data_IF_353426084481
#
_entry.id   IF_353426084481
#
_cell.length_a   1.000
_cell.length_b   1.000
_cell.length_c   1.000
_cell.angle_alpha   90.00
_cell.angle_beta   90.00
_cell.angle_gamma   90.00
#
_symmetry.space_group_name_H-M   'P 1'
#
loop_
_entity.id
_entity.type
_entity.pdbx_description
1 polymer ?
#
# COMPACT_ATOMS: atom_id res chain seq x y z
N UNK A 1 26.44 -15.45 -5.05
CA UNK A 1 25.63 -15.20 -4.93
C UNK A 1 25.42 -14.09 -5.78
N UNK A 2 23.62 -14.20 -6.24
CA UNK A 2 23.39 -13.43 -7.52
C UNK A 2 22.60 -12.54 -6.76
N UNK A 3 22.69 -11.31 -6.98
CA UNK A 3 22.57 -9.65 -6.55
C UNK A 3 21.25 -9.79 -7.51
N UNK A 4 19.98 -9.19 -6.56
CA UNK A 4 18.71 -8.81 -7.48
C UNK A 4 18.82 -7.02 -7.22
N UNK A 5 17.95 -6.47 -8.12
CA UNK A 5 17.87 -4.72 -7.88
C UNK A 5 16.47 -4.95 -7.24
N UNK A 6 16.38 -3.61 -6.54
CA UNK A 6 14.80 -2.84 -6.08
C UNK A 6 14.05 -3.01 -7.19
N UNK A 7 14.16 -2.86 -8.34
CA UNK A 7 13.46 -2.45 -9.43
C UNK A 7 13.07 -3.87 -10.42
N UNK A 8 13.91 -4.36 -9.95
CA UNK A 8 13.43 -6.05 -10.49
C UNK A 8 12.46 -6.76 -9.80
N UNK A 9 12.79 -6.93 -8.42
CA UNK A 9 11.80 -7.05 -7.15
C UNK A 9 11.01 -6.66 -7.83
N UNK A 10 10.48 -4.71 -8.04
CA UNK A 10 8.91 -4.18 -7.86
C UNK A 10 7.86 -4.60 -9.29
N UNK A 11 8.87 -5.08 -10.14
CA UNK A 11 8.22 -4.95 -11.78
C UNK A 11 7.99 -6.69 -11.49
N UNK A 12 8.56 -7.36 -11.10
CA UNK A 12 8.35 -9.10 -10.61
C UNK A 12 7.27 -9.14 -9.79
N UNK A 13 6.87 -8.68 -8.83
CA UNK A 13 5.85 -8.90 -7.84
C UNK A 13 4.78 -7.47 -8.91
N UNK A 14 4.58 -6.83 -9.52
CA UNK A 14 4.02 -6.62 -9.63
C UNK A 14 3.18 -7.31 -10.92
N UNK A 15 4.16 -7.84 -11.78
CA UNK A 15 3.48 -7.86 -12.54
C UNK A 15 2.90 -9.94 -12.47
N UNK A 16 3.20 -10.33 -10.89
CA UNK A 16 2.71 -11.83 -9.85
C UNK A 16 1.56 -11.20 -9.65
N UNK A 17 1.30 -9.76 -9.01
CA UNK A 17 -0.19 -9.50 -8.70
C UNK A 17 -1.31 -8.87 -9.55
N UNK A 18 -0.64 -8.76 -10.64
CA UNK A 18 -1.61 -8.48 -12.24
C UNK A 18 -2.05 -9.79 -12.70
N UNK A 19 -1.70 -10.33 -13.00
CA UNK A 19 -1.79 -11.93 -13.28
C UNK A 19 -2.89 -12.70 -12.06
N UNK A 20 -3.04 -12.03 -10.77
CA UNK A 20 -3.73 -13.00 -10.27
C UNK A 20 -5.08 -12.09 -9.91
N UNK A 21 -5.05 -10.81 -10.21
CA UNK A 21 -6.05 -10.17 -10.77
C UNK A 21 -6.00 -9.08 -9.71
N UNK A 22 -5.26 -8.29 -9.43
CA UNK A 22 -4.90 -6.99 -8.78
C UNK A 22 -4.99 -5.74 -10.03
N UNK A 23 -5.68 -4.71 -9.85
CA UNK A 23 -5.15 -3.39 -10.99
C UNK A 23 -4.05 -2.47 -11.44
N UNK A 24 -4.05 -1.86 -12.38
CA UNK A 24 -2.74 -1.58 -12.32
C UNK A 24 -2.02 -0.84 -10.79
N UNK A 25 -2.90 -0.01 -10.16
CA UNK A 25 -2.60 0.88 -9.79
C UNK A 25 -2.30 0.00 -8.42
N UNK A 26 -3.16 -0.86 -7.73
CA UNK A 26 -2.98 -1.47 -6.59
C UNK A 26 -1.55 -2.38 -6.50
N UNK A 27 -1.52 -3.03 -7.86
CA UNK A 27 -0.11 -3.85 -8.55
C UNK A 27 1.11 -2.85 -7.78
N UNK A 28 1.34 -1.61 -8.31
CA UNK A 28 2.11 -1.14 -8.35
C UNK A 28 2.65 -0.60 -7.08
N UNK A 29 1.42 -0.06 -6.46
CA UNK A 29 1.67 0.60 -4.38
C UNK A 29 1.96 -1.02 -3.52
N UNK A 30 1.24 -1.86 -4.27
CA UNK A 30 1.64 -2.88 -3.36
C UNK A 30 3.06 -3.75 -3.63
N UNK A 31 3.82 -3.79 -4.98
CA UNK A 31 4.80 -4.09 -5.58
C UNK A 31 6.12 -3.23 -4.93
N UNK A 32 6.01 -1.70 -5.16
CA UNK A 32 6.60 -1.25 -4.41
C UNK A 32 6.90 -0.84 -2.97
N UNK A 33 6.11 -0.99 -2.10
CA UNK A 33 6.19 -1.52 -0.67
C UNK A 33 6.93 -2.97 -0.45
N UNK A 34 6.49 -4.15 -1.10
CA UNK A 34 7.26 -5.50 -1.23
C UNK A 34 8.58 -5.07 -1.43
N UNK A 35 8.97 -4.19 -2.49
CA UNK A 35 10.55 -4.25 -2.66
C UNK A 35 11.77 -3.12 -1.58
N UNK A 36 10.53 -2.48 -1.24
CA UNK A 36 11.33 -1.18 0.24
C UNK A 36 11.32 -2.36 1.10
N UNK A 37 10.52 -3.29 1.17
CA UNK A 37 10.53 -3.94 2.38
C UNK A 37 12.22 -5.17 2.05
N UNK A 38 12.34 -5.96 1.26
CA UNK A 38 13.34 -6.42 1.19
C UNK A 38 14.28 -5.55 1.25
N UNK A 39 14.04 -4.14 0.42
CA UNK A 39 15.88 -3.18 0.79
C UNK A 39 16.01 -2.60 1.69
N UNK A 40 15.19 -2.60 3.19
CA UNK A 40 15.45 -2.41 4.30
C UNK A 40 15.26 -3.91 5.47
N UNK A 41 15.93 -5.12 4.49
CA UNK A 41 15.71 -6.02 5.42
C UNK A 41 14.89 -6.53 6.24
N UNK A 42 13.56 -6.03 5.60
CA UNK A 42 12.28 -6.34 6.41
C UNK A 42 11.27 -7.67 5.66
N UNK A 43 12.35 -8.87 5.46
CA UNK A 43 11.94 -9.82 4.71
C UNK A 43 10.43 -10.55 4.92
N UNK A 44 10.37 -10.40 6.29
CA UNK A 44 9.06 -10.81 6.47
C UNK A 44 8.12 -10.40 5.38
N UNK A 45 8.02 -9.01 5.56
CA UNK A 45 6.99 -8.11 5.01
C UNK A 45 7.52 -7.74 3.96
N UNK A 46 8.50 -8.57 2.76
CA UNK A 46 8.61 -8.71 1.11
C UNK A 46 7.80 -9.85 0.75
N UNK A 47 9.38 -10.53 -0.11
CA UNK A 47 8.77 -11.30 -1.00
C UNK A 47 8.32 -12.90 -0.38
N UNK A 48 8.34 -12.65 0.73
CA UNK A 48 7.80 -14.09 1.62
C UNK A 48 6.11 -13.95 1.63
N UNK A 49 5.83 -12.47 1.99
CA UNK A 49 4.73 -12.27 1.93
C UNK A 49 3.83 -12.47 0.85
N UNK A 50 4.43 -12.79 -0.51
CA UNK A 50 3.26 -12.07 -1.96
C UNK A 50 2.99 -13.26 -2.54
N UNK A 51 3.37 -14.93 -2.00
CA UNK A 51 2.17 -15.55 -1.99
C UNK A 51 0.85 -15.61 -1.27
N UNK A 52 1.14 -14.82 -0.45
CA UNK A 52 -0.23 -15.01 0.64
C UNK A 52 -1.28 -13.86 -0.41
N UNK A 53 -0.60 -12.92 -0.61
CA UNK A 53 -1.23 -12.07 -1.22
C UNK A 53 -1.64 -12.46 -3.09
N UNK A 54 -1.11 -13.13 -3.85
CA UNK A 54 -1.41 -14.10 -4.92
C UNK A 54 -2.58 -14.75 -4.21
N UNK A 55 -2.43 -15.24 -3.28
CA UNK A 55 -3.53 -16.13 -2.80
C UNK A 55 -4.97 -15.40 -2.60
N UNK A 56 -5.14 -14.33 -1.79
CA UNK A 56 -6.34 -13.44 -1.17
C UNK A 56 -6.51 -13.00 -2.31
N UNK A 57 -6.11 -12.45 -3.71
CA UNK A 57 -6.63 -12.07 -4.64
C UNK A 57 -7.12 -12.92 -5.57
N UNK A 58 -6.73 -14.31 -5.31
CA UNK A 58 -7.63 -15.63 -6.05
C UNK A 58 -9.04 -16.07 -5.12
N UNK A 59 -8.64 -15.79 -4.36
CA UNK A 59 -10.12 -16.31 -3.82
C UNK A 59 -10.90 -15.21 -3.06
N UNK A 60 -10.72 -13.97 -3.24
CA UNK A 60 -11.98 -12.92 -3.67
C UNK A 60 -11.70 -12.41 -1.94
N UNK A 61 -11.09 -12.86 -0.81
CA UNK A 61 -10.83 -12.05 0.17
C UNK A 61 -10.04 -11.14 -0.21
N UNK A 62 -9.39 -10.21 -1.12
CA UNK A 62 -8.97 -8.93 -1.44
C UNK A 62 -9.55 -8.43 -2.66
N UNK A 63 -10.51 -7.76 -2.42
CA UNK A 63 -10.27 -7.14 -3.99
C UNK A 63 -9.81 -6.05 -4.97
N UNK A 64 -8.74 -6.75 -5.58
CA UNK A 64 -7.29 -6.53 -6.28
C UNK A 64 -7.40 -5.11 -7.42
N UNK A 65 -9.19 -5.48 -8.04
CA UNK A 65 -9.00 -4.31 -9.05
C UNK A 65 -10.22 -2.87 -8.28
N UNK A 66 -10.18 -2.60 -7.23
CA UNK A 66 -11.03 -1.50 -6.94
C UNK A 66 -9.82 -0.52 -6.26
N UNK A 67 -10.47 0.86 -6.25
CA UNK A 67 -10.26 2.27 -6.44
C UNK A 67 -10.94 2.61 -4.69
N UNK A 68 -9.69 2.57 -4.06
CA UNK A 68 -10.05 3.74 -2.72
C UNK A 68 -10.86 5.07 -2.87
N UNK A 69 -11.66 5.15 -2.06
CA UNK A 69 -12.34 6.22 -1.79
C UNK A 69 -12.43 7.30 -0.41
N UNK A 70 -11.50 8.75 -0.69
CA UNK A 70 -11.24 9.58 0.36
C UNK A 70 -12.19 10.40 0.04
N UNK A 71 -12.36 10.32 1.82
CA UNK A 71 -13.25 11.45 2.41
C UNK A 71 -12.60 12.39 3.41
N UNK A 72 -13.29 13.65 3.91
CA UNK A 72 -13.01 14.64 4.59
C UNK A 72 -13.79 14.56 5.66
N UNK A 73 -14.40 13.84 6.70
CA UNK A 73 -15.59 13.90 7.64
C UNK A 73 -15.22 15.34 8.84
N UNK A 74 -14.02 15.55 8.86
CA UNK A 74 -13.72 16.90 9.73
C UNK A 74 -12.19 17.27 9.31
N UNK A 75 -12.16 18.86 9.23
CA UNK A 75 -11.01 19.37 8.61
C UNK A 75 -9.98 18.72 8.74
N UNK A 76 -8.93 18.34 9.87
CA UNK A 76 -7.76 17.70 10.35
C UNK A 76 -8.11 15.94 10.03
N UNK A 77 -9.18 15.32 9.78
CA UNK A 77 -9.55 14.08 9.57
C UNK A 77 -9.55 13.35 8.41
N UNK A 78 -9.04 12.58 8.16
CA UNK A 78 -8.87 12.09 6.71
C UNK A 78 -9.26 10.86 6.52
N UNK A 79 -10.53 10.08 5.70
CA UNK A 79 -10.67 8.77 5.94
C UNK A 79 -10.59 7.94 4.76
N UNK A 80 -9.83 6.88 4.75
CA UNK A 80 -9.86 6.13 2.92
C UNK A 80 -10.68 4.73 2.97
N UNK A 81 -11.84 4.70 2.73
CA UNK A 81 -12.34 3.09 2.52
C UNK A 81 -11.51 2.42 1.12
N UNK A 82 -11.17 1.67 2.19
CA UNK A 82 -10.36 0.49 0.52
C UNK A 82 -11.05 -0.11 0.03
N UNK A 83 -12.41 -0.13 0.01
CA UNK A 83 -13.35 -1.16 -0.84
C UNK A 83 -12.98 -2.86 -0.26
N UNK A 84 -12.12 -3.43 0.85
CA UNK A 84 -12.07 -4.38 0.99
C UNK A 84 -10.70 -4.64 -0.08
N UNK A 85 -9.90 -3.69 -0.51
CA UNK A 85 -8.64 -3.55 -1.28
C UNK A 85 -7.27 -3.79 -0.21
N UNK A 86 -6.53 -3.86 -0.92
CA UNK A 86 -4.82 -3.07 0.10
C UNK A 86 -4.72 -2.14 0.39
N UNK A 87 -3.95 -1.77 1.66
CA UNK A 87 -3.74 -0.88 2.59
C UNK A 87 -2.93 0.10 1.96
N UNK A 88 -1.62 -0.33 1.03
CA UNK A 88 -0.77 0.55 0.21
C UNK A 88 -1.61 1.30 -1.04
N UNK A 89 -2.32 0.71 -1.64
CA UNK A 89 -3.37 1.74 -2.34
C UNK A 89 -4.12 2.94 -2.00
N UNK A 90 -4.56 2.31 -0.76
CA UNK A 90 -5.94 3.27 0.31
C UNK A 90 -4.43 4.37 0.88
N UNK A 91 -3.80 4.26 1.51
CA UNK A 91 -2.47 5.32 2.04
C UNK A 91 -2.11 6.27 0.68
N UNK A 92 -1.77 6.02 -0.51
CA UNK A 92 -1.20 6.29 -1.25
C UNK A 92 -2.26 7.53 -1.59
N UNK A 93 -3.68 7.19 -1.63
CA UNK A 93 -4.84 8.07 -2.14
C UNK A 93 -4.98 8.99 -1.10
N UNK A 94 -4.76 8.67 0.43
CA UNK A 94 -4.89 9.30 1.95
C UNK A 94 -3.67 10.51 1.43
N UNK A 95 -2.62 10.23 1.34
CA UNK A 95 -1.62 10.75 2.11
C UNK A 95 -1.48 11.90 1.34
N UNK A 96 -1.30 12.62 0.61
CA UNK A 96 -1.73 14.14 -0.01
C UNK A 96 -2.49 14.99 0.69
N UNK A 97 -3.68 14.54 0.67
CA UNK A 97 -4.81 14.90 1.80
C UNK A 97 -4.68 15.31 2.82
N UNK A 98 -3.81 14.40 3.84
CA UNK A 98 -3.97 14.14 5.14
C UNK A 98 -2.44 15.39 5.03
N UNK A 99 -1.52 15.49 4.67
CA UNK A 99 -0.46 16.25 4.56
C UNK A 99 -0.66 17.90 4.61
N UNK A 100 -1.59 18.34 3.22
CA UNK A 100 -1.88 19.32 3.44
C UNK A 100 -3.27 20.08 4.40
N UNK A 101 -4.03 18.61 5.09
CA UNK A 101 -4.72 19.03 6.01
C UNK A 101 -3.76 19.28 7.33
N UNK A 102 -2.48 18.79 7.74
CA UNK A 102 -1.69 18.33 8.11
C UNK A 102 -0.92 20.35 8.38
N UNK A 103 -0.34 20.76 7.17
CA UNK A 103 0.24 22.12 7.06
C UNK A 103 -0.89 22.96 7.51
N UNK A 104 -1.87 23.13 7.27
CA UNK A 104 -3.14 24.18 7.61
C UNK A 104 -3.22 24.28 9.10
N UNK A 105 -3.35 22.95 9.94
CA UNK A 105 -4.33 23.13 10.94
C UNK A 105 -3.44 22.37 12.16
N UNK A 106 -2.00 22.21 11.60
CA UNK A 106 -0.69 22.22 12.37
C UNK A 106 -0.34 20.31 13.21
N UNK A 107 -1.98 19.54 12.79
CA UNK A 107 -1.65 18.11 12.49
C UNK A 107 -3.10 17.35 11.79
N UNK A 108 -2.83 16.40 11.57
CA UNK A 108 -4.18 15.63 10.77
C UNK A 108 -4.13 14.44 10.70
N UNK A 109 -4.79 13.21 11.03
CA UNK A 109 -5.45 12.15 11.27
C UNK A 109 -5.34 11.64 9.56
N UNK A 110 -5.03 10.37 9.59
CA UNK A 110 -5.69 9.42 8.16
C UNK A 110 -5.80 8.09 8.98
N UNK A 111 -7.54 8.21 8.46
CA UNK A 111 -7.59 6.83 9.08
C UNK A 111 -8.04 5.34 7.57
N UNK A 112 -7.81 4.20 7.58
CA UNK A 112 -8.09 3.20 6.69
C UNK A 112 -8.69 2.32 6.91
N UNK A 113 -9.89 2.29 6.61
CA UNK A 113 -11.23 1.20 6.86
C UNK A 113 -11.29 0.65 5.64
N UNK A 114 -11.51 -0.73 5.72
CA UNK A 114 -12.27 -2.00 4.91
C UNK A 114 -10.80 -2.42 4.18
N UNK A 115 -9.85 -2.84 5.07
CA UNK A 115 -8.33 -2.54 4.36
C UNK A 115 -7.76 -4.20 4.72
N UNK A 116 -7.02 -4.51 3.83
CA UNK A 116 -6.47 -6.00 4.12
C UNK A 116 -4.90 -5.35 4.68
N UNK A 117 -4.07 -6.59 5.11
CA UNK A 117 -3.03 -6.12 5.95
C UNK A 117 -2.12 -5.20 5.38
N UNK A 118 -1.21 -4.52 6.28
CA UNK A 118 -0.83 -3.02 5.89
C UNK A 118 0.85 -3.53 5.46
N UNK A 119 0.86 -4.83 6.53
CA UNK A 119 2.68 -5.65 6.27
C UNK A 119 3.63 -4.66 7.38
N UNK A 120 4.15 -3.92 6.46
CA UNK A 120 5.27 -3.19 6.84
C UNK A 120 5.04 -1.91 6.96
N UNK A 121 4.83 -1.01 8.60
CA UNK A 121 4.28 -0.32 8.90
C UNK A 121 6.01 0.83 8.90
N UNK A 122 7.02 0.43 8.31
CA UNK A 122 7.94 1.41 7.73
C UNK A 122 7.84 2.17 6.88
N UNK A 123 7.29 1.18 5.79
CA UNK A 123 6.82 1.69 4.27
C UNK A 123 5.79 3.22 4.11
N UNK A 124 4.84 3.10 5.65
CA UNK A 124 4.42 4.30 5.27
C UNK A 124 4.51 5.35 6.50
N UNK A 125 5.64 5.14 7.21
CA UNK A 125 6.30 6.13 8.00
C UNK A 125 7.00 6.86 7.47
N UNK A 126 7.72 5.93 6.71
CA UNK A 126 8.81 6.84 6.34
C UNK A 126 8.70 7.58 5.14
N UNK A 127 7.12 7.31 4.02
CA UNK A 127 6.64 8.29 3.63
C UNK A 127 6.20 9.59 4.06
N UNK A 128 5.72 9.64 5.48
CA UNK A 128 5.11 10.33 5.85
C UNK A 128 6.26 11.47 5.98
N UNK A 129 7.52 11.16 7.02
CA UNK A 129 8.88 11.45 7.62
C UNK A 129 9.38 12.07 5.76
N UNK A 130 9.15 12.05 5.01
CA UNK A 130 9.86 12.41 3.79
C UNK A 130 9.22 13.64 2.92
N UNK A 131 7.92 13.63 3.44
CA UNK A 131 6.92 15.01 2.39
C UNK A 131 7.03 15.83 3.74
#
# INVERSE_FOLDING_TARGET
>A
MTSVTQSEIESTVQTALLRHGAGKFSAAEVARAVARAEATGNRICGLYYLESYCLQLRSGRVRGNVRPVVSKPRPAAIYVDAKMGFSQPAFAQGLAPALDAAREYGLASLAIGHAHTCTSLGYFTEQIAQA
#
